data_IF_537184562378
#
_entry.id   IF_537184562378
#
_cell.length_a   1.000
_cell.length_b   1.000
_cell.length_c   1.000
_cell.angle_alpha   90.00
_cell.angle_beta   90.00
_cell.angle_gamma   90.00
#
_symmetry.space_group_name_H-M   'P 1'
#
loop_
_entity.id
_entity.type
_entity.pdbx_description
1 polymer ?
#
# COMPACT_ATOMS: atom_id res chain seq x y z
N UNK A 1 20.40 -21.01 -58.47
CA UNK A 1 20.57 -19.25 -58.52
C UNK A 1 19.51 -18.99 -57.15
N UNK A 2 20.25 -18.25 -56.29
CA UNK A 2 19.31 -18.30 -54.86
C UNK A 2 19.73 -16.69 -54.61
N UNK A 3 18.75 -15.72 -54.94
CA UNK A 3 18.34 -14.87 -54.94
C UNK A 3 18.59 -14.32 -53.31
N UNK A 4 19.56 -13.79 -52.42
CA UNK A 4 19.52 -13.46 -51.21
C UNK A 4 19.27 -11.90 -51.34
N UNK A 5 18.31 -11.56 -50.52
CA UNK A 5 17.97 -10.05 -50.28
C UNK A 5 19.11 -9.55 -49.49
N UNK A 6 19.01 -8.25 -50.08
CA UNK A 6 20.41 -7.27 -49.87
C UNK A 6 20.20 -7.02 -48.00
N UNK A 7 21.19 -6.35 -47.29
CA UNK A 7 21.78 -5.79 -46.11
C UNK A 7 20.28 -4.36 -45.79
N UNK A 8 20.03 -3.70 -47.16
CA UNK A 8 19.34 -2.36 -47.28
C UNK A 8 17.57 -3.03 -46.25
N UNK A 9 17.35 -4.13 -46.42
CA UNK A 9 15.99 -4.56 -46.09
C UNK A 9 15.24 -4.59 -44.61
N UNK A 10 16.46 -5.20 -44.10
CA UNK A 10 17.09 -4.77 -42.07
C UNK A 10 16.46 -3.66 -42.14
N UNK A 11 16.85 -2.65 -42.33
CA UNK A 11 16.82 -1.25 -41.98
C UNK A 11 15.40 -0.40 -41.80
N UNK A 12 14.78 -0.75 -42.80
CA UNK A 12 13.14 -0.43 -42.84
C UNK A 12 12.02 -0.50 -41.38
N UNK A 13 12.56 -1.36 -40.61
CA UNK A 13 12.22 -1.46 -39.32
C UNK A 13 13.25 -1.39 -38.13
N UNK A 14 13.61 0.25 -38.29
CA UNK A 14 15.10 0.88 -37.12
C UNK A 14 14.74 0.29 -35.52
N UNK A 15 15.35 -0.26 -35.38
CA UNK A 15 15.84 -0.38 -33.54
C UNK A 15 15.88 0.48 -33.50
N UNK A 16 14.51 1.08 -32.51
CA UNK A 16 15.11 2.25 -31.80
C UNK A 16 16.16 2.60 -30.54
N UNK A 17 16.92 3.09 -30.61
CA UNK A 17 18.26 3.17 -29.73
C UNK A 17 17.49 3.31 -28.31
N UNK A 18 17.78 2.64 -27.69
CA UNK A 18 17.61 2.83 -26.08
C UNK A 18 17.29 4.14 -25.92
N UNK A 19 16.16 4.35 -25.34
CA UNK A 19 15.84 5.69 -25.19
C UNK A 19 16.45 5.88 -23.74
N UNK A 20 17.26 6.95 -23.43
CA UNK A 20 17.83 7.13 -22.20
C UNK A 20 16.64 7.96 -21.16
N UNK A 21 16.02 7.26 -20.77
CA UNK A 21 14.97 6.91 -19.88
C UNK A 21 13.33 6.44 -19.77
N UNK A 22 13.81 5.30 -20.22
CA UNK A 22 12.79 3.91 -20.42
C UNK A 22 12.47 3.16 -18.81
N UNK A 23 11.65 3.30 -18.53
CA UNK A 23 11.87 2.72 -16.76
C UNK A 23 12.60 1.02 -16.92
N UNK A 24 13.42 0.71 -16.19
CA UNK A 24 13.94 -0.24 -16.74
C UNK A 24 13.15 -1.72 -16.59
N UNK A 25 11.66 -1.49 -16.46
CA UNK A 25 10.59 -2.19 -16.34
C UNK A 25 10.65 -2.80 -18.09
N UNK A 26 11.56 -3.89 -17.83
CA UNK A 26 11.15 -5.28 -19.20
C UNK A 26 10.11 -5.90 -18.37
N UNK A 27 8.47 -5.85 -18.87
CA UNK A 27 7.50 -6.36 -18.54
C UNK A 27 7.43 -7.68 -18.27
N UNK A 28 7.80 -7.55 -17.13
CA UNK A 28 8.11 -9.53 -15.99
C UNK A 28 6.75 -9.98 -15.99
N UNK A 29 5.85 -9.07 -15.75
CA UNK A 29 4.37 -9.02 -15.46
C UNK A 29 3.48 -9.00 -16.34
N UNK A 30 2.62 -9.54 -16.59
CA UNK A 30 1.13 -9.11 -17.79
C UNK A 30 0.92 -7.89 -17.00
N UNK A 31 0.25 -7.03 -17.65
CA UNK A 31 -0.84 -5.54 -17.01
C UNK A 31 -1.83 -6.14 -15.75
N UNK A 32 -2.06 -7.11 -16.06
CA UNK A 32 -2.68 -7.75 -14.92
C UNK A 32 -2.57 -7.75 -13.57
N UNK A 33 -1.18 -8.06 -13.19
CA UNK A 33 -0.43 -8.53 -12.40
C UNK A 33 0.10 -7.19 -12.12
N UNK A 34 0.52 -6.22 -12.30
CA UNK A 34 0.52 -5.03 -12.09
C UNK A 34 -0.20 -4.32 -11.39
N UNK A 35 -1.67 -4.45 -11.69
CA UNK A 35 -3.08 -4.05 -11.56
C UNK A 35 -3.38 -4.37 -10.12
N UNK A 36 -3.16 -5.44 -9.78
CA UNK A 36 -3.18 -6.18 -8.72
C UNK A 36 -2.07 -5.90 -7.36
N UNK A 37 -1.34 -5.48 -7.78
CA UNK A 37 -0.04 -5.07 -7.11
C UNK A 37 -0.50 -4.03 -6.43
N UNK A 38 -0.51 -2.88 -7.20
CA UNK A 38 -1.14 -1.69 -6.94
C UNK A 38 -2.47 -1.44 -6.59
N UNK A 39 -3.42 -2.82 -6.54
CA UNK A 39 -4.62 -2.62 -5.54
C UNK A 39 -4.79 -3.06 -4.43
N UNK A 40 -3.40 -4.02 -4.17
CA UNK A 40 -2.64 -4.02 -2.45
C UNK A 40 -2.42 -3.34 -1.77
N UNK A 41 -1.15 -2.37 -2.72
CA UNK A 41 -0.73 -1.54 -2.59
C UNK A 41 -1.69 -0.07 -1.53
N UNK A 42 -2.74 -0.05 -2.62
CA UNK A 42 -3.70 1.08 -1.79
C UNK A 42 -3.95 0.36 -0.59
N UNK A 43 -4.64 -0.49 -0.57
CA UNK A 43 -5.09 -0.98 0.62
C UNK A 43 -3.82 -1.27 1.68
N UNK A 44 -2.86 -1.14 1.62
CA UNK A 44 -1.88 -0.82 2.73
C UNK A 44 -0.85 -2.32 2.75
N UNK A 45 -1.52 -2.84 2.31
CA UNK A 45 -0.52 -4.31 2.22
C UNK A 45 1.08 -4.12 2.28
N UNK A 46 2.20 -4.61 2.98
CA UNK A 46 3.25 -4.96 2.23
C UNK A 46 3.90 -5.45 1.29
N UNK A 47 4.82 -5.52 0.80
CA UNK A 47 5.16 -5.82 -0.43
C UNK A 47 5.16 -7.80 -0.22
N UNK A 48 5.82 -8.20 1.50
CA UNK A 48 6.06 -9.90 1.18
C UNK A 48 4.27 -9.80 1.51
N UNK A 49 3.28 -9.02 2.08
CA UNK A 49 1.63 -9.68 2.39
C UNK A 49 1.37 -9.49 0.79
N UNK A 50 1.72 -8.62 -0.39
CA UNK A 50 1.25 -9.04 -1.68
C UNK A 50 1.68 -9.64 -1.98
N UNK A 51 2.87 -10.21 -1.97
CA UNK A 51 3.46 -11.56 -2.65
C UNK A 51 2.52 -12.67 -2.22
N UNK A 52 1.98 -12.90 -0.84
CA UNK A 52 1.42 -14.39 -0.67
C UNK A 52 0.29 -13.87 -1.05
N UNK A 53 -0.53 -13.00 -1.48
CA UNK A 53 -2.03 -12.78 -1.49
C UNK A 53 -1.88 -12.99 -2.95
N UNK A 54 -0.77 -13.04 -4.10
CA UNK A 54 -0.44 -13.51 -5.56
C UNK A 54 0.08 -14.90 -5.73
N UNK A 55 0.48 -15.73 -4.81
CA UNK A 55 0.53 -16.58 -4.51
C UNK A 55 1.91 -17.21 -5.15
N UNK A 56 2.94 -16.33 -5.11
CA UNK A 56 4.04 -16.05 -5.97
C UNK A 56 5.45 -16.53 -4.55
N UNK A 57 6.45 -16.82 -5.25
CA UNK A 57 7.30 -17.19 -3.95
C UNK A 57 8.63 -16.28 -4.89
N UNK A 58 9.42 -15.53 -4.05
CA UNK A 58 10.85 -14.75 -4.33
C UNK A 58 10.73 -13.31 -5.01
N UNK A 59 9.37 -12.96 -4.77
CA UNK A 59 8.50 -11.67 -5.91
C UNK A 59 8.83 -10.60 -4.62
N UNK A 60 9.28 -10.55 -3.69
CA UNK A 60 8.42 -9.35 -2.11
C UNK A 60 9.33 -8.16 -2.72
N UNK A 61 10.92 -8.43 -3.33
CA UNK A 61 12.14 -7.38 -3.44
C UNK A 61 11.83 -6.66 -4.25
N UNK A 62 11.18 -7.14 -5.23
CA UNK A 62 10.45 -6.71 -6.66
C UNK A 62 8.99 -6.13 -6.96
N UNK A 63 8.00 -6.34 -5.43
CA UNK A 63 7.18 -5.71 -5.63
C UNK A 63 7.68 -4.42 -4.66
N UNK A 64 8.55 -4.53 -3.63
CA UNK A 64 8.71 -3.28 -3.02
C UNK A 64 9.86 -2.03 -3.77
N UNK A 65 10.35 -2.64 -4.83
CA UNK A 65 10.92 -1.41 -5.73
C UNK A 65 10.48 -1.00 -6.87
N UNK A 66 9.02 -2.01 -6.89
CA UNK A 66 8.16 -1.03 -7.91
C UNK A 66 7.17 -0.33 -6.78
N UNK A 67 6.61 -0.55 -5.81
CA UNK A 67 5.68 0.57 -5.08
C UNK A 67 6.85 1.37 -4.73
N UNK A 68 8.10 1.74 -4.47
CA UNK A 68 8.66 2.27 -4.59
C UNK A 68 8.91 3.34 -5.43
N UNK A 69 9.45 2.94 -6.75
CA UNK A 69 9.15 4.17 -8.12
C UNK A 69 7.89 4.50 -8.38
N UNK A 70 6.61 3.67 -7.97
CA UNK A 70 5.33 4.40 -7.55
C UNK A 70 5.21 5.30 -6.82
N UNK A 71 5.96 5.45 -6.11
CA UNK A 71 5.85 6.49 -4.90
C UNK A 71 4.64 5.62 -3.94
N UNK A 72 4.46 5.03 -3.34
CA UNK A 72 4.18 3.64 -2.66
C UNK A 72 4.33 3.96 -1.72
N UNK A 73 4.44 4.96 -0.61
CA UNK A 73 5.51 4.79 0.48
C UNK A 73 4.48 4.31 2.12
N UNK A 74 4.55 3.10 2.37
CA UNK A 74 3.70 2.64 3.82
C UNK A 74 4.29 3.49 4.46
N UNK A 75 5.39 3.80 4.54
CA UNK A 75 5.71 4.85 5.64
C UNK A 75 5.56 6.33 5.56
N UNK A 76 4.94 6.68 4.49
CA UNK A 76 4.37 8.31 4.42
C UNK A 76 3.47 8.50 5.10
N UNK A 77 2.89 10.12 5.48
CA UNK A 77 1.84 10.33 6.26
C UNK A 77 0.77 10.15 5.81
N UNK A 78 0.69 9.96 4.35
CA UNK A 78 -0.75 9.07 3.35
C UNK A 78 -0.85 8.08 3.59
N UNK A 79 -0.29 7.17 4.51
CA UNK A 79 -0.72 5.49 4.87
C UNK A 79 -0.14 5.58 6.29
N UNK A 80 0.16 6.45 7.04
CA UNK A 80 0.60 6.45 8.23
C UNK A 80 -0.97 6.05 9.42
N UNK A 81 -1.66 7.93 8.75
CA UNK A 81 -2.70 8.13 10.07
C UNK A 81 -4.02 8.10 8.68
N UNK A 82 -5.36 7.40 9.21
CA UNK A 82 -6.55 8.08 9.09
C UNK A 82 -7.81 8.48 9.30
N UNK A 83 -8.71 9.89 9.44
CA UNK A 83 -9.70 10.14 10.10
C UNK A 83 -10.82 9.14 10.15
N UNK A 84 -10.38 8.23 11.54
CA UNK A 84 -11.80 7.28 11.41
C UNK A 84 -12.65 8.04 12.55
N UNK A 85 -13.92 8.62 11.74
CA UNK A 85 -15.27 8.93 12.49
C UNK A 85 -15.85 8.15 13.60
N UNK A 86 -15.44 8.09 14.60
CA UNK A 86 -16.25 6.83 15.57
C UNK A 86 -17.97 7.56 16.19
N UNK A 87 -18.79 7.37 15.80
CA UNK A 87 -19.88 8.24 15.87
C UNK A 87 -20.23 7.08 17.71
N UNK A 88 -20.08 8.09 18.59
CA UNK A 88 -20.54 8.34 19.70
C UNK A 88 -21.69 8.97 20.65
N UNK A 89 -22.50 7.36 20.34
CA UNK A 89 -23.42 8.17 21.46
C UNK A 89 -24.48 8.78 22.34
N UNK A 90 -24.98 9.54 22.57
CA UNK A 90 -24.60 10.91 23.66
C UNK A 90 -24.45 10.27 25.30
N UNK A 91 -25.26 9.40 25.47
CA UNK A 91 -25.43 8.93 27.13
C UNK A 91 -23.93 8.36 27.08
N UNK A 92 -22.73 7.84 26.13
CA UNK A 92 -21.43 7.52 26.57
C UNK A 92 -20.43 8.79 26.80
N UNK A 93 -20.65 9.91 25.73
CA UNK A 93 -20.41 10.86 25.93
C UNK A 93 -19.98 11.49 27.34
N UNK A 94 -21.22 11.86 28.04
CA UNK A 94 -21.70 12.05 29.48
C UNK A 94 -20.72 11.71 30.02
N UNK A 95 -20.88 9.94 29.94
CA UNK A 95 -19.64 9.39 30.90
C UNK A 95 -18.70 9.42 30.36
N UNK A 96 -17.93 9.67 29.64
CA UNK A 96 -16.20 9.90 29.24
C UNK A 96 -16.12 11.47 29.83
N UNK A 97 -16.86 12.35 29.45
CA UNK A 97 -16.84 13.73 30.37
C UNK A 97 -16.83 13.44 31.82
N UNK A 98 -17.76 12.76 32.38
CA UNK A 98 -17.80 12.60 33.82
C UNK A 98 -16.50 11.36 34.36
N UNK A 99 -15.98 10.95 33.55
CA UNK A 99 -14.58 9.81 34.03
C UNK A 99 -13.59 10.75 33.75
N UNK A 100 -13.27 11.66 32.87
CA UNK A 100 -12.10 12.76 32.80
C UNK A 100 -12.25 13.75 33.71
N UNK A 101 -13.22 14.10 34.23
CA UNK A 101 -13.38 14.66 35.64
C UNK A 101 -12.89 13.84 36.76
N UNK A 102 -13.55 12.61 37.05
CA UNK A 102 -12.71 11.63 38.33
C UNK A 102 -11.82 11.60 38.37
N UNK A 103 -10.93 11.45 36.91
CA UNK A 103 -9.74 10.71 36.92
C UNK A 103 -8.62 12.26 36.96
N UNK A 104 -9.57 13.68 36.70
CA UNK A 104 -8.82 15.27 37.34
C UNK A 104 -7.92 15.03 35.64
N UNK A 105 -8.13 14.70 34.58
CA UNK A 105 -7.89 15.00 33.23
C UNK A 105 -8.38 15.57 32.74
N UNK A 106 -7.77 16.08 31.03
CA UNK A 106 -8.70 16.36 30.07
C UNK A 106 -9.64 15.41 29.41
N UNK A 107 -10.31 15.76 28.50
CA UNK A 107 -11.44 15.21 27.81
C UNK A 107 -10.35 14.65 26.80
N UNK A 108 -9.64 15.54 25.82
CA UNK A 108 -9.22 14.90 24.55
C UNK A 108 -7.90 13.83 25.17
N UNK A 109 -7.62 14.26 26.41
CA UNK A 109 -6.30 13.59 26.62
C UNK A 109 -6.92 12.01 27.22
N UNK A 110 -7.73 11.96 27.67
CA UNK A 110 -8.59 10.86 28.08
C UNK A 110 -9.01 9.67 26.26
N UNK A 111 -9.55 10.69 26.01
CA UNK A 111 -9.85 10.38 24.40
C UNK A 111 -8.34 9.33 23.62
N UNK A 112 -7.58 10.09 24.05
CA UNK A 112 -6.53 9.52 23.02
C UNK A 112 -6.13 8.44 24.33
N UNK A 113 -6.09 8.72 25.45
CA UNK A 113 -5.35 7.16 26.18
C UNK A 113 -6.19 6.14 25.89
N UNK A 114 -7.97 6.34 25.63
CA UNK A 114 -8.91 4.94 25.31
C UNK A 114 -8.18 4.55 23.90
N UNK A 115 -8.35 5.49 22.88
CA UNK A 115 -7.96 5.18 21.64
C UNK A 115 -6.62 4.40 21.57
N UNK A 116 -5.58 5.31 22.09
CA UNK A 116 -4.26 4.65 22.13
C UNK A 116 -4.41 2.97 23.19
N UNK A 117 -4.82 2.89 23.67
CA UNK A 117 -5.10 1.74 24.72
C UNK A 117 -6.17 0.40 24.16
N UNK A 118 -7.51 1.23 23.18
CA UNK A 118 -8.16 0.34 22.22
C UNK A 118 -7.22 0.00 21.09
N UNK A 119 -6.31 0.73 20.52
CA UNK A 119 -5.65 0.16 18.89
C UNK A 119 -4.79 -0.32 19.56
N UNK A 120 -4.00 -0.31 20.07
CA UNK A 120 -2.97 -1.59 20.84
C UNK A 120 -3.52 -3.16 21.01
N UNK A 121 -4.78 -2.87 21.89
CA UNK A 121 -5.20 -4.10 22.90
C UNK A 121 -6.34 -5.14 22.03
N UNK A 122 -7.27 -4.04 21.70
CA UNK A 122 -8.62 -4.78 21.21
C UNK A 122 -9.04 -4.38 19.81
N UNK A 123 -8.54 -3.26 19.20
CA UNK A 123 -9.04 -3.29 18.04
C UNK A 123 -8.23 -4.21 16.59
N UNK A 124 -7.44 -4.68 17.12
CA UNK A 124 -6.42 -5.36 16.15
C UNK A 124 -6.98 -6.68 16.30
N UNK A 125 -7.80 -7.02 17.64
CA UNK A 125 -8.39 -8.86 17.73
C UNK A 125 -9.75 -8.27 17.06
N UNK A 126 -10.37 -7.47 17.21
CA UNK A 126 -11.89 -7.05 16.72
C UNK A 126 -11.87 -7.01 15.22
N UNK A 127 -10.95 -6.85 14.66
CA UNK A 127 -10.57 -6.47 13.43
C UNK A 127 -10.34 -8.03 12.61
N UNK A 128 -9.86 -8.65 13.57
CA UNK A 128 -9.14 -9.83 13.14
C UNK A 128 -10.51 -10.94 13.53
N UNK A 129 -11.16 -10.67 13.88
CA UNK A 129 -11.87 -11.27 14.74
C UNK A 129 -11.39 -12.87 15.21
N UNK A 130 -10.64 -12.46 16.21
CA UNK A 130 -9.78 -13.03 17.45
C UNK A 130 -10.20 -13.12 18.63
#
# INVERSE_FOLDING_TARGET
MTNRPSEEQLHMFGGEPERLGHPLFVERWNNRKAFWIGVHAGRGLSAPAIERALGEQDTANVIAHMMNVWGFRLDGEKHTHGIVRVPIAAVHRTDIAREATARETDLPDLCRQILAGVAAGDLYKAVLDL
#
